data_IF_489084226448
#
_entry.id   IF_489084226448
#
_cell.length_a   1.000
_cell.length_b   1.000
_cell.length_c   1.000
_cell.angle_alpha   90.00
_cell.angle_beta   90.00
_cell.angle_gamma   90.00
#
_symmetry.space_group_name_H-M   'P 1'
#
loop_
_entity.id
_entity.type
_entity.pdbx_description
1 polymer ?
#
# COMPACT_ATOMS: atom_id res chain seq x y z
N UNK A 1 21.88 -18.19 -10.79
CA UNK A 1 20.39 -17.79 -9.59
C UNK A 1 19.33 -16.62 -10.10
N UNK A 2 18.21 -16.75 -10.47
CA UNK A 2 17.21 -15.65 -10.45
C UNK A 2 17.17 -14.78 -9.62
N UNK A 3 17.66 -13.66 -9.21
CA UNK A 3 16.85 -12.31 -8.65
C UNK A 3 16.30 -12.78 -7.74
N UNK A 4 15.70 -12.71 -6.50
CA UNK A 4 14.56 -12.63 -5.78
C UNK A 4 13.61 -11.45 -6.01
N UNK A 5 12.44 -12.15 -6.73
CA UNK A 5 11.58 -10.97 -7.43
C UNK A 5 11.16 -9.89 -6.29
N UNK A 6 11.02 -10.35 -4.92
CA UNK A 6 10.62 -10.33 -3.28
C UNK A 6 11.81 -9.10 -2.70
N UNK A 7 12.82 -9.03 -2.95
CA UNK A 7 13.90 -8.21 -2.66
C UNK A 7 13.05 -7.76 -0.94
N UNK A 8 13.47 -6.72 -0.75
CA UNK A 8 12.99 -5.60 0.23
C UNK A 8 11.63 -5.94 1.09
N UNK A 9 10.72 -6.31 -0.24
CA UNK A 9 8.81 -6.26 0.34
C UNK A 9 9.06 -7.80 1.17
N UNK A 10 10.04 -8.52 1.42
CA UNK A 10 10.05 -10.01 2.18
C UNK A 10 10.29 -8.84 3.56
N UNK A 11 10.81 -7.83 3.29
CA UNK A 11 10.84 -7.06 5.23
C UNK A 11 9.70 -6.47 5.66
N UNK A 12 8.78 -6.72 4.59
CA UNK A 12 7.03 -6.40 5.14
C UNK A 12 6.81 -7.28 5.85
N UNK A 13 6.90 -8.35 5.80
CA UNK A 13 6.53 -10.04 6.79
C UNK A 13 6.53 -9.72 8.20
N UNK A 14 5.22 -9.69 9.03
CA UNK A 14 5.34 -9.20 9.95
C UNK A 14 3.83 -8.72 10.44
N UNK A 15 3.60 -8.14 11.86
CA UNK A 15 2.40 -7.52 12.20
C UNK A 15 3.20 -6.39 12.78
N UNK A 16 2.05 -5.45 12.42
CA UNK A 16 3.15 -3.62 12.42
C UNK A 16 1.60 -3.12 12.82
N UNK A 17 2.02 -1.37 13.62
CA UNK A 17 1.53 -0.55 14.12
C UNK A 17 1.68 0.81 14.06
N UNK A 18 1.18 1.57 13.51
CA UNK A 18 1.51 3.13 14.01
C UNK A 18 0.35 3.80 13.61
N UNK A 19 0.74 4.89 12.76
CA UNK A 19 -0.30 6.22 12.04
C UNK A 19 -0.08 6.66 11.37
N UNK A 20 -1.46 7.38 10.29
CA UNK A 20 -1.33 7.92 9.00
C UNK A 20 -2.10 9.22 9.47
N UNK A 21 -1.27 10.21 8.47
CA UNK A 21 -1.64 11.36 8.85
C UNK A 21 -1.89 11.97 7.12
N UNK A 22 -2.84 12.49 6.99
CA UNK A 22 -3.50 12.70 5.54
C UNK A 22 -4.30 13.69 5.12
N UNK A 23 -5.32 13.94 4.05
CA UNK A 23 -6.56 14.63 3.90
C UNK A 23 -7.34 13.93 4.79
N UNK A 24 -7.82 12.72 4.97
CA UNK A 24 -8.93 12.40 6.04
C UNK A 24 -8.61 12.26 7.13
N UNK A 25 -7.83 12.89 7.52
CA UNK A 25 -7.16 13.49 9.34
C UNK A 25 -6.02 12.74 9.20
N UNK A 26 -6.10 12.22 11.22
CA UNK A 26 -5.10 11.32 11.25
C UNK A 26 -6.14 10.05 12.40
N UNK A 27 -5.09 8.62 12.01
CA UNK A 27 -5.34 7.65 12.18
C UNK A 27 -4.62 6.57 12.76
N UNK A 28 -5.12 5.88 13.31
CA UNK A 28 -5.03 4.92 14.26
C UNK A 28 -4.14 3.53 13.05
N UNK A 29 -3.00 3.05 12.50
CA UNK A 29 -3.25 2.14 11.63
C UNK A 29 -2.33 0.14 12.22
N UNK A 30 -3.04 -0.30 11.58
CA UNK A 30 -2.58 -2.07 11.89
C UNK A 30 -2.24 -2.34 10.48
N UNK A 31 -1.82 -3.27 10.22
CA UNK A 31 -1.06 -4.15 9.36
C UNK A 31 -0.41 -5.29 9.68
N UNK A 32 -0.96 -6.42 8.54
CA UNK A 32 -0.62 -7.88 8.86
C UNK A 32 -0.23 -8.22 7.72
N UNK A 33 1.49 -8.35 7.52
CA UNK A 33 1.41 -9.22 6.17
C UNK A 33 1.75 -10.68 6.21
N UNK A 34 1.43 -11.68 5.41
CA UNK A 34 2.75 -13.06 5.62
C UNK A 34 2.66 -13.64 4.03
N UNK A 35 3.49 -14.75 3.78
CA UNK A 35 3.80 -15.09 2.91
C UNK A 35 2.80 -16.47 2.73
N UNK A 36 1.78 -16.50 1.89
CA UNK A 36 1.18 -18.00 1.78
C UNK A 36 1.49 -18.71 0.48
N UNK A 37 0.56 -19.62 0.17
CA UNK A 37 0.75 -20.59 -1.03
C UNK A 37 2.01 -20.90 -1.15
N UNK A 38 2.88 -21.19 -0.53
CA UNK A 38 3.94 -21.48 -0.37
C UNK A 38 5.23 -20.45 -0.73
N UNK A 39 5.01 -19.62 -0.38
CA UNK A 39 5.72 -18.17 -0.62
C UNK A 39 5.64 -17.88 -1.70
N UNK A 40 4.60 -18.14 -2.62
CA UNK A 40 4.22 -17.58 -3.84
C UNK A 40 3.53 -16.21 -3.92
N UNK A 41 3.32 -15.76 -2.97
CA UNK A 41 2.40 -14.58 -3.19
C UNK A 41 2.39 -14.16 -1.05
N UNK A 42 2.49 -12.31 -0.94
CA UNK A 42 2.09 -11.87 -0.10
C UNK A 42 1.37 -11.50 -0.19
N UNK A 43 0.70 -11.30 1.37
CA UNK A 43 -1.12 -11.18 1.80
C UNK A 43 -0.66 -10.10 2.97
N UNK A 44 -1.59 -8.92 2.87
CA UNK A 44 -1.58 -7.98 3.69
C UNK A 44 -3.24 -8.32 3.94
N UNK A 45 -3.07 -8.14 5.31
CA UNK A 45 -4.81 -7.67 6.14
C UNK A 45 -4.48 -6.02 6.80
N UNK A 46 -5.46 -4.88 6.24
CA UNK A 46 -4.68 -3.75 6.79
C UNK A 46 -5.70 -3.24 7.49
N UNK A 47 -5.65 -2.22 8.11
CA UNK A 47 -7.07 -1.91 9.20
C UNK A 47 -6.51 -0.16 9.47
N UNK A 48 -7.19 0.47 9.13
CA UNK A 48 -6.97 2.09 9.52
C UNK A 48 -8.07 2.86 10.49
N UNK A 49 -8.19 2.82 10.97
CA UNK A 49 -9.24 3.82 12.64
C UNK A 49 -8.94 5.30 12.78
N UNK A 50 -9.60 5.95 11.82
CA UNK A 50 -9.78 7.39 11.86
C UNK A 50 -11.45 8.20 12.95
N UNK A 51 -10.58 8.80 14.41
CA UNK A 51 -11.46 8.95 14.70
C UNK A 51 -12.19 10.21 14.62
N UNK A 52 -13.73 10.43 15.18
CA UNK A 52 -14.54 11.76 15.37
C UNK A 52 -13.61 12.72 15.23
N UNK A 53 -14.13 13.72 14.12
CA UNK A 53 -13.21 15.16 14.22
C UNK A 53 -13.96 16.00 13.33
N UNK A 54 -13.95 16.87 12.76
CA UNK A 54 -14.95 17.93 12.68
C UNK A 54 -14.82 17.82 11.52
N UNK A 55 -13.87 17.59 10.43
CA UNK A 55 -14.87 17.30 9.21
C UNK A 55 -14.94 15.71 8.94
N UNK A 56 -14.71 14.88 9.80
CA UNK A 56 -15.47 13.63 9.50
C UNK A 56 -16.23 13.14 11.05
N UNK A 57 -17.17 13.63 11.60
CA UNK A 57 -17.64 13.55 12.78
C UNK A 57 -17.68 11.91 13.35
N UNK A 58 -18.42 11.39 11.85
CA UNK A 58 -18.29 9.65 12.75
C UNK A 58 -17.21 9.32 12.90
N UNK A 59 -15.94 9.80 12.37
CA UNK A 59 -14.72 8.36 12.07
C UNK A 59 -14.93 7.85 11.38
N UNK A 60 -14.47 6.82 10.60
CA UNK A 60 -13.99 6.26 9.35
C UNK A 60 -13.13 4.86 9.73
N UNK A 61 -13.66 3.92 9.86
CA UNK A 61 -13.01 2.50 9.42
C UNK A 61 -12.59 1.93 8.36
N UNK A 62 -11.27 1.93 7.88
CA UNK A 62 -10.60 1.59 6.20
C UNK A 62 -10.21 0.31 6.82
N UNK A 63 -11.02 -0.84 5.65
CA UNK A 63 -10.35 -1.97 5.51
C UNK A 63 -9.88 -2.69 4.73
N UNK A 64 -8.85 -3.29 4.01
CA UNK A 64 -8.29 -3.56 2.72
C UNK A 64 -7.60 -4.88 2.73
N UNK A 65 -7.76 -5.75 2.11
CA UNK A 65 -6.66 -6.66 2.10
C UNK A 65 -5.56 -6.67 0.87
N UNK A 66 -4.66 -7.13 0.69
CA UNK A 66 -3.43 -6.83 -0.23
C UNK A 66 -3.02 -8.12 -0.69
N UNK A 67 -2.99 -8.51 -1.96
CA UNK A 67 -2.21 -9.61 -2.48
C UNK A 67 -1.37 -9.06 -3.49
N UNK A 68 -0.08 -9.14 -2.84
CA UNK A 68 1.33 -9.44 -3.95
C UNK A 68 1.77 -10.23 -4.36
N UNK A 69 1.98 -10.21 -6.36
CA UNK A 69 2.09 -11.08 -6.54
C UNK A 69 3.54 -11.01 -7.90
N UNK A 70 4.29 -11.82 -8.67
CA UNK A 70 5.52 -11.47 -9.43
C UNK A 70 4.91 -12.59 -10.91
N UNK A 71 4.17 -11.50 -11.82
CA UNK A 71 4.25 -12.20 -13.09
C UNK A 71 5.36 -12.57 -13.24
N UNK A 72 5.13 -14.08 -13.79
CA UNK A 72 6.78 -14.18 -14.64
C UNK A 72 7.17 -13.90 -15.91
N UNK A 73 5.71 -13.74 -16.32
CA UNK A 73 5.90 -13.38 -18.05
C UNK A 73 6.88 -11.71 -18.04
N UNK A 74 5.75 -11.14 -17.73
CA UNK A 74 5.73 -9.39 -17.15
C UNK A 74 7.16 -9.30 -16.76
N UNK A 75 7.54 -9.82 -15.83
CA UNK A 75 8.74 -9.67 -14.93
C UNK A 75 8.49 -9.07 -14.12
N UNK A 76 7.46 -8.69 -13.85
CA UNK A 76 6.96 -7.59 -12.32
C UNK A 76 5.78 -7.58 -11.56
N UNK A 77 6.22 -6.89 -10.39
CA UNK A 77 5.61 -7.55 -8.85
C UNK A 77 4.18 -6.48 -9.37
N UNK A 78 2.96 -7.27 -9.20
CA UNK A 78 1.76 -6.76 -9.27
C UNK A 78 1.04 -6.84 -7.88
N UNK A 79 0.61 -6.03 -7.02
CA UNK A 79 -0.59 -5.60 -6.10
C UNK A 79 -2.04 -5.17 -6.52
N UNK A 80 -2.61 -6.16 -5.73
CA UNK A 80 -4.11 -6.01 -5.83
C UNK A 80 -5.01 -5.49 -4.25
N UNK A 81 -5.04 -4.58 -4.00
CA UNK A 81 -5.93 -4.17 -3.02
C UNK A 81 -7.38 -4.17 -3.04
N UNK A 82 -8.20 -5.25 -2.17
CA UNK A 82 -9.40 -4.86 -2.04
C UNK A 82 -10.17 -4.54 -0.85
N UNK A 83 -10.78 -3.45 -1.29
CA UNK A 83 -11.32 -2.50 -0.41
C UNK A 83 -12.54 -2.45 0.25
N UNK A 84 -12.67 -2.44 1.44
CA UNK A 84 -14.12 -2.40 1.74
C UNK A 84 -15.19 -1.71 1.69
N UNK A 85 -14.48 -0.82 1.05
CA UNK A 85 -15.48 0.56 0.07
C UNK A 85 -16.35 -0.30 -0.82
N UNK A 86 -15.62 -1.14 -1.97
CA UNK A 86 -16.34 -2.50 -2.50
C UNK A 86 -15.71 -2.31 -3.91
N UNK A 87 -14.19 -1.64 -3.51
CA UNK A 87 -13.58 -1.56 -5.22
C UNK A 87 -12.33 -1.89 -5.25
N UNK A 88 -11.89 -2.15 -6.05
CA UNK A 88 -10.39 -2.98 -6.60
C UNK A 88 -9.19 -2.44 -7.02
N UNK A 89 -8.27 -1.65 -6.78
CA UNK A 89 -7.08 -1.20 -7.17
C UNK A 89 -5.78 -2.45 -7.36
N UNK A 90 -5.36 -2.67 -9.06
CA UNK A 90 -4.82 -3.15 -9.47
C UNK A 90 -3.07 -2.03 -9.50
N UNK A 91 -2.02 -2.53 -9.52
CA UNK A 91 -1.29 -1.88 -9.51
C UNK A 91 0.20 -2.85 -10.05
N UNK A 92 1.20 -2.08 -10.72
CA UNK A 92 1.93 -2.44 -11.07
C UNK A 92 3.92 -1.74 -10.55
N UNK A 93 4.45 -2.81 -10.09
CA UNK A 93 5.51 -2.04 -9.72
C UNK A 93 6.36 -1.34 -10.37
N UNK A 94 7.16 0.19 -10.68
CA UNK A 94 7.60 0.85 -11.34
C UNK A 94 9.05 0.85 -11.24
N UNK A 95 9.90 0.88 -12.16
CA UNK A 95 11.18 1.18 -11.36
C UNK A 95 11.60 3.18 -11.27
N UNK A 96 11.89 3.30 -9.89
CA UNK A 96 12.07 4.54 -9.02
C UNK A 96 13.13 5.01 -9.29
N UNK A 97 14.17 4.45 -9.58
CA UNK A 97 15.71 4.77 -9.80
C UNK A 97 16.35 3.79 -8.56
N UNK A 98 17.37 3.90 -8.50
CA UNK A 98 18.57 2.56 -7.69
C UNK A 98 17.87 2.48 -6.30
N UNK A 99 17.16 2.95 -5.49
CA UNK A 99 16.85 2.90 -4.06
C UNK A 99 16.33 2.00 -3.87
N UNK A 100 16.92 0.82 -3.06
CA UNK A 100 16.27 -0.66 -3.48
C UNK A 100 15.39 -0.46 -2.06
N UNK A 101 15.95 0.55 -0.83
CA UNK A 101 14.65 0.21 0.22
C UNK A 101 13.14 1.46 -0.21
N UNK A 102 12.94 0.95 -1.56
CA UNK A 102 11.60 1.79 -1.94
C UNK A 102 11.26 0.99 -3.01
N UNK A 103 9.89 0.77 -2.72
CA UNK A 103 9.17 0.51 -3.99
C UNK A 103 7.78 1.19 -4.35
N UNK A 104 7.71 1.30 -5.78
CA UNK A 104 6.73 2.24 -5.78
C UNK A 104 5.53 1.38 -7.09
N UNK A 105 4.53 1.19 -6.84
CA UNK A 105 3.53 0.97 -7.42
C UNK A 105 2.61 1.64 -7.86
N UNK A 106 2.53 1.71 -9.45
CA UNK A 106 1.00 2.38 -10.07
C UNK A 106 0.10 1.54 -10.68
N UNK A 107 -1.39 2.49 -10.51
CA UNK A 107 -2.22 1.85 -10.77
C UNK A 107 -2.27 1.68 -12.23
N UNK A 108 -2.55 0.20 -12.69
CA UNK A 108 -3.23 -0.39 -13.79
C UNK A 108 -4.70 -0.06 -14.36
N UNK A 109 -5.61 -0.44 -12.99
CA UNK A 109 -6.53 -0.63 -13.16
C UNK A 109 -7.14 -0.12 -11.45
N UNK A 110 -8.75 0.34 -11.70
CA UNK A 110 -9.52 0.38 -11.19
C UNK A 110 -10.80 0.11 -10.99
N UNK A 111 -11.29 -1.08 -10.18
CA UNK A 111 -12.94 -1.28 -10.55
C UNK A 111 -13.46 -0.62 -10.01
N UNK A 112 -15.08 -0.16 -9.91
CA UNK A 112 -15.94 0.69 -9.49
C UNK A 112 -15.83 2.43 -9.19
N UNK A 113 -14.67 2.82 -9.68
CA UNK A 113 -14.32 4.02 -9.37
C UNK A 113 -14.32 4.86 -11.05
N UNK A 114 -14.31 6.24 -11.36
CA UNK A 114 -14.60 6.57 -12.70
C UNK A 114 -13.06 6.61 -13.59
N UNK A 115 -13.29 6.40 -14.88
CA UNK A 115 -12.35 6.27 -15.37
C UNK A 115 -11.35 7.79 -15.18
N UNK A 116 -9.55 7.08 -15.37
CA UNK A 116 -8.82 8.41 -15.90
C UNK A 116 -8.40 8.07 -14.19
N UNK A 117 -8.93 8.28 -13.12
CA UNK A 117 -8.04 8.46 -11.88
C UNK A 117 -6.94 7.28 -11.69
N UNK A 118 -5.92 7.48 -10.84
CA UNK A 118 -4.72 6.79 -11.02
C UNK A 118 -4.54 7.29 -9.41
N UNK A 119 -3.97 5.53 -8.94
CA UNK A 119 -3.46 6.31 -7.52
C UNK A 119 -1.79 5.04 -7.54
N UNK A 120 -1.15 6.00 -6.61
CA UNK A 120 0.34 5.12 -6.29
C UNK A 120 0.82 5.07 -5.00
N UNK A 121 1.08 3.79 -4.36
CA UNK A 121 1.60 3.28 -3.14
C UNK A 121 2.88 3.30 -3.25
N UNK A 122 3.57 4.29 -2.39
CA UNK A 122 5.01 3.94 -2.36
C UNK A 122 5.48 3.76 -0.84
N UNK A 123 6.32 2.15 -1.04
CA UNK A 123 6.52 1.66 0.32
C UNK A 123 8.20 2.15 0.28
N UNK A 124 8.55 2.85 1.82
CA UNK A 124 9.53 3.35 1.83
C UNK A 124 10.33 2.29 3.41
N UNK A 125 11.02 1.83 2.92
CA UNK A 125 12.09 1.24 4.76
C UNK A 125 12.73 2.31 5.32
N UNK A 126 12.59 2.55 6.09
CA UNK A 126 13.30 3.65 7.36
C UNK A 126 14.17 3.24 7.76
N UNK A 127 15.13 3.78 8.57
CA UNK A 127 16.30 3.62 10.13
C UNK A 127 15.62 2.94 10.49
N UNK A 128 16.18 1.68 11.35
CA UNK A 128 15.80 1.60 12.77
C UNK A 128 14.56 0.52 12.33
N UNK A 129 14.44 -0.04 11.00
CA UNK A 129 13.63 -1.50 10.66
C UNK A 129 12.05 -0.96 10.48
N UNK A 130 11.42 0.51 10.47
CA UNK A 130 10.40 1.20 10.58
C UNK A 130 10.07 1.21 8.68
N UNK A 131 9.02 1.37 8.42
CA UNK A 131 8.15 1.83 7.21
C UNK A 131 7.21 2.78 6.67
N UNK A 132 7.65 3.50 5.84
CA UNK A 132 6.47 4.84 6.01
C UNK A 132 6.15 3.97 4.12
N UNK A 133 4.27 4.54 4.17
CA UNK A 133 3.82 3.91 3.07
C UNK A 133 3.51 5.56 3.22
N UNK A 134 3.39 5.59 1.70
CA UNK A 134 3.06 6.93 1.06
C UNK A 134 1.93 6.71 -0.41
N UNK A 135 0.94 7.30 -0.05
CA UNK A 135 -0.51 7.00 -1.11
C UNK A 135 -0.64 8.22 -1.66
N UNK A 136 -0.46 8.98 -3.54
CA UNK A 136 -1.14 9.73 -3.58
C UNK A 136 -2.27 9.06 -4.74
N UNK A 137 -3.20 10.32 -4.77
CA UNK A 137 -4.00 10.03 -5.55
C UNK A 137 -3.49 11.38 -7.15
N UNK A 138 -4.48 11.09 -8.35
CA UNK A 138 -4.33 11.97 -9.32
C UNK A 138 -5.97 11.28 -10.04
N UNK A 139 -6.75 12.37 -10.02
CA UNK A 139 -7.99 13.23 -11.07
C UNK A 139 -7.20 12.95 -12.21
N UNK A 140 -8.19 12.54 -13.55
CA UNK A 140 -8.01 12.97 -14.69
C UNK A 140 -7.51 13.76 -15.18
N UNK A 141 -6.19 13.71 -15.77
CA UNK A 141 -5.28 15.03 -16.32
C UNK A 141 -4.69 15.95 -15.22
N UNK A 142 -4.80 15.53 -13.85
CA UNK A 142 -4.05 16.03 -13.13
C UNK A 142 -3.01 15.19 -12.23
N UNK A 143 -1.77 16.09 -12.02
CA UNK A 143 -0.60 15.34 -11.07
C UNK A 143 -1.13 14.61 -9.73
N UNK A 144 -0.17 14.25 -9.53
CA UNK A 144 -0.22 13.06 -8.24
C UNK A 144 -0.36 14.03 -7.24
N UNK A 145 -1.48 13.90 -6.26
CA UNK A 145 -1.20 14.76 -4.90
C UNK A 145 -0.73 13.50 -3.65
N UNK A 146 -0.03 14.25 -2.82
CA UNK A 146 -0.13 13.15 -1.42
C UNK A 146 -1.55 13.31 -0.88
N UNK A 147 -2.35 12.02 -0.58
CA UNK A 147 -3.46 11.80 -0.11
C UNK A 147 -3.33 11.82 1.21
N UNK A 148 -2.20 10.41 1.65
CA UNK A 148 -1.96 10.06 3.34
C UNK A 148 -0.08 9.54 3.31
N UNK A 149 0.10 9.68 4.39
CA UNK A 149 1.23 9.00 5.01
C UNK A 149 1.11 7.90 6.23
N UNK A 150 1.46 6.74 5.84
CA UNK A 150 1.40 5.97 7.10
C UNK A 150 2.91 5.62 7.27
N UNK A 151 3.12 5.95 9.21
CA UNK A 151 4.30 5.16 9.56
C UNK A 151 4.03 3.91 10.32
N UNK A 152 4.77 2.99 10.43
CA UNK A 152 4.77 1.45 10.63
C UNK A 152 6.03 1.15 11.42
N UNK A 153 5.89 0.88 12.86
CA UNK A 153 6.56 0.20 13.67
C UNK A 153 6.47 -1.32 13.94
N UNK A 154 7.34 -2.08 14.03
CA UNK A 154 6.91 -3.66 14.04
C UNK A 154 6.05 -3.56 15.30
N UNK A 155 4.89 -4.53 15.57
CA UNK A 155 4.57 -4.56 16.60
C UNK A 155 5.23 -5.68 17.09
N UNK A 156 5.22 -6.09 18.80
CA UNK A 156 5.83 -7.16 19.80
C UNK A 156 4.79 -8.42 19.59
#
# INVERSE_FOLDING_TARGET
MQPDPWGALRQLEGDWKGSSDGQPGVSTSERHYSFILGGKFLHGRNRSVYKPQEKNPKGEIHENLDYFSYDRTRKKLVLRQFHGEGFVNQYVRVDNGENPKTFVFETESIENIPAGWKARETYRQLDGGEWQETFELAAPGKPYEVYSETRLTKAQ
#
